data_IF_157322379480
#
_entry.id   IF_157322379480
#
_cell.length_a   1.000
_cell.length_b   1.000
_cell.length_c   1.000
_cell.angle_alpha   90.00
_cell.angle_beta   90.00
_cell.angle_gamma   90.00
#
_symmetry.space_group_name_H-M   'P 1'
#
loop_
_entity.id
_entity.type
_entity.pdbx_description
1 polymer ?
#
# COMPACT_ATOMS: atom_id res chain seq x y z
N UNK A 1 6.74 25.89 -19.91
CA UNK A 1 7.40 24.91 -19.15
C UNK A 1 6.94 25.12 -17.97
N UNK A 2 6.12 26.16 -17.27
CA UNK A 2 5.90 26.32 -15.91
C UNK A 2 4.23 25.15 -16.00
N UNK A 3 3.91 24.58 -16.80
CA UNK A 3 2.78 23.67 -16.77
C UNK A 3 3.11 21.82 -16.51
N UNK A 4 4.31 21.74 -16.48
CA UNK A 4 4.70 20.42 -16.23
C UNK A 4 5.56 20.27 -14.50
N UNK A 5 5.63 21.86 -14.19
CA UNK A 5 6.34 21.72 -12.65
C UNK A 5 5.35 21.36 -11.55
N UNK A 6 3.68 22.09 -11.62
CA UNK A 6 2.68 22.20 -11.13
C UNK A 6 2.65 20.32 -11.25
N UNK A 7 2.78 19.77 -12.21
CA UNK A 7 1.98 18.66 -12.26
C UNK A 7 2.74 17.57 -11.41
N UNK A 8 4.34 17.34 -10.88
CA UNK A 8 5.20 16.94 -9.86
C UNK A 8 4.47 17.01 -8.65
N UNK A 9 4.33 18.07 -8.11
CA UNK A 9 3.81 17.87 -6.82
C UNK A 9 2.30 17.91 -6.30
N UNK A 10 1.89 17.93 -7.25
CA UNK A 10 0.17 17.37 -7.54
C UNK A 10 0.28 15.87 -7.05
N UNK A 11 0.66 15.14 -8.21
CA UNK A 11 1.17 13.77 -8.38
C UNK A 11 1.60 12.93 -6.84
N UNK A 12 2.54 13.30 -6.46
CA UNK A 12 3.43 13.23 -5.16
C UNK A 12 2.11 13.54 -3.90
N UNK A 13 1.79 14.31 -3.85
CA UNK A 13 0.73 14.71 -2.66
C UNK A 13 -0.39 14.08 -2.60
N UNK A 14 -1.09 13.95 -4.28
CA UNK A 14 -2.49 13.00 -4.69
C UNK A 14 -1.74 11.44 -3.92
N UNK A 15 -0.40 10.95 -3.94
CA UNK A 15 -0.18 9.60 -4.33
C UNK A 15 -0.27 9.67 -2.32
N UNK A 16 0.60 10.16 -1.84
CA UNK A 16 0.49 9.95 -0.29
C UNK A 16 -0.87 10.09 0.31
N UNK A 17 -1.32 11.35 -0.25
CA UNK A 17 -2.84 11.42 0.04
C UNK A 17 -3.93 9.94 0.07
N UNK A 18 -3.49 9.38 -1.02
CA UNK A 18 -4.14 8.17 -1.17
C UNK A 18 -3.97 7.38 -0.62
N UNK A 19 -2.75 7.31 -0.02
CA UNK A 19 -2.46 6.12 0.52
C UNK A 19 -2.97 6.32 2.14
N UNK A 20 -2.79 8.11 2.96
CA UNK A 20 -2.99 7.97 4.04
C UNK A 20 -5.14 7.76 4.14
N UNK A 21 -5.63 8.10 3.44
CA UNK A 21 -6.88 7.68 3.09
C UNK A 21 -7.24 6.17 3.25
N UNK A 22 -6.58 5.26 2.27
CA UNK A 22 -6.85 3.98 2.32
C UNK A 22 -6.36 3.44 4.64
N UNK A 23 -5.50 3.75 4.71
CA UNK A 23 -5.15 3.39 6.01
C UNK A 23 -6.03 3.89 6.88
N UNK A 24 -6.74 4.88 6.83
CA UNK A 24 -7.58 5.53 7.30
C UNK A 24 -9.10 4.58 7.39
N UNK A 25 -9.36 4.30 6.24
CA UNK A 25 -10.17 3.82 5.93
C UNK A 25 -10.26 2.01 6.08
N UNK A 26 -9.16 1.68 6.32
CA UNK A 26 -8.85 -0.24 6.45
C UNK A 26 -8.51 0.17 8.11
N UNK A 27 -8.16 1.37 9.15
CA UNK A 27 -8.96 1.74 10.36
C UNK A 27 -7.06 0.97 10.77
N UNK A 28 -6.10 0.58 10.20
CA UNK A 28 -4.76 0.02 10.44
C UNK A 28 -4.06 0.77 11.80
N UNK A 29 -4.38 2.08 12.08
CA UNK A 29 -3.92 2.68 13.42
C UNK A 29 -4.50 2.07 14.56
N UNK A 30 -5.76 1.98 14.12
CA UNK A 30 -6.93 1.20 15.28
C UNK A 30 -6.67 -0.15 15.89
N UNK A 31 -6.08 -0.91 15.00
CA UNK A 31 -5.84 -2.07 15.01
C UNK A 31 -4.18 -2.40 15.61
N UNK A 32 -3.51 -1.71 15.28
CA UNK A 32 -1.88 -1.06 15.49
C UNK A 32 -1.83 -0.50 17.26
N UNK A 33 -2.67 0.01 17.80
CA UNK A 33 -3.13 0.78 19.06
C UNK A 33 -3.83 -0.96 19.63
N UNK A 34 -4.60 -1.41 19.16
CA UNK A 34 -5.29 -2.74 20.11
C UNK A 34 -4.62 -3.37 20.12
N UNK A 35 -3.46 -4.03 19.58
CA UNK A 35 -2.50 -5.02 19.45
C UNK A 35 -1.28 -4.35 20.59
N UNK A 36 -1.16 -3.58 20.30
CA UNK A 36 -0.08 -2.82 21.42
C UNK A 36 -0.51 -2.83 23.09
N UNK A 37 -1.90 -2.38 22.94
CA UNK A 37 -2.93 -2.33 24.53
C UNK A 37 -2.93 -4.40 25.14
N UNK A 38 -3.10 -4.96 23.67
CA UNK A 38 -3.10 -6.34 23.89
C UNK A 38 -2.21 -6.80 24.93
N UNK A 39 -0.94 -6.30 24.14
CA UNK A 39 0.66 -7.35 24.34
C UNK A 39 1.10 -6.73 25.66
N UNK A 40 1.04 -5.55 26.01
CA UNK A 40 1.39 -4.78 26.95
C UNK A 40 0.09 -5.27 28.25
N UNK A 41 -0.70 -6.03 28.32
CA UNK A 41 -1.60 -6.54 29.17
C UNK A 41 -1.16 -8.19 29.64
N UNK A 42 -0.67 -8.91 29.13
CA UNK A 42 0.49 -9.54 29.58
C UNK A 42 0.17 -11.19 30.07
N UNK A 43 -1.86 -11.44 29.38
CA UNK A 43 -2.32 -12.22 30.13
C UNK A 43 -2.41 -13.62 29.30
N UNK A 44 -1.88 -13.42 28.07
CA UNK A 44 -1.47 -14.97 26.84
C UNK A 44 -0.13 -15.13 26.02
N UNK A 45 1.01 -15.62 26.89
CA UNK A 45 2.32 -15.74 26.28
C UNK A 45 2.37 -16.34 24.93
N UNK A 46 1.45 -17.55 24.73
CA UNK A 46 1.82 -18.35 23.37
C UNK A 46 0.87 -18.36 22.27
N UNK A 47 -0.20 -17.27 22.40
CA UNK A 47 -0.68 -16.89 21.33
C UNK A 47 0.07 -15.48 20.70
N UNK A 48 0.34 -14.61 21.61
CA UNK A 48 1.25 -13.25 21.15
C UNK A 48 2.04 -13.34 20.07
N UNK A 49 2.80 -14.18 19.83
CA UNK A 49 4.06 -14.17 18.15
C UNK A 49 3.22 -13.96 17.61
N UNK A 50 1.76 -14.23 17.14
CA UNK A 50 1.14 -13.67 15.60
C UNK A 50 1.02 -12.29 15.84
N UNK A 51 0.23 -11.59 16.88
CA UNK A 51 0.09 -10.62 17.09
C UNK A 51 1.01 -9.50 17.47
N UNK A 52 2.61 -10.17 17.68
CA UNK A 52 3.40 -9.56 17.86
C UNK A 52 4.10 -9.21 16.68
N UNK A 53 3.88 -10.50 15.64
CA UNK A 53 4.45 -10.11 14.29
C UNK A 53 3.42 -8.99 13.47
N UNK A 54 2.34 -9.27 13.41
CA UNK A 54 1.51 -8.25 13.18
C UNK A 54 1.27 -6.78 13.60
N UNK A 55 1.75 -6.99 15.02
CA UNK A 55 2.33 -5.38 15.46
C UNK A 55 3.51 -4.78 15.09
N UNK A 56 4.42 -5.66 14.61
CA UNK A 56 6.17 -5.24 14.03
C UNK A 56 5.36 -4.44 12.72
N UNK A 57 4.85 -5.45 12.28
CA UNK A 57 4.29 -5.04 10.23
C UNK A 57 3.58 -3.85 10.43
N UNK A 58 2.35 -3.56 11.25
CA UNK A 58 1.90 -2.72 11.40
C UNK A 58 2.43 -1.14 11.68
N UNK A 59 3.24 -1.53 12.27
CA UNK A 59 4.15 -0.28 13.02
C UNK A 59 5.04 0.06 12.17
N UNK A 60 6.11 -0.56 11.33
CA UNK A 60 7.01 -0.55 10.12
C UNK A 60 6.31 0.24 8.97
N UNK A 61 4.93 -0.46 8.95
CA UNK A 61 3.84 0.25 7.57
C UNK A 61 3.29 1.45 7.76
N UNK A 62 3.06 1.83 9.08
CA UNK A 62 2.88 3.49 9.62
C UNK A 62 4.18 4.51 9.08
N UNK A 63 5.04 3.75 10.05
CA UNK A 63 6.48 4.13 10.10
C UNK A 63 6.31 4.77 8.53
N UNK A 64 6.90 4.58 7.89
CA UNK A 64 6.80 4.20 6.77
C UNK A 64 6.22 5.73 5.76
N UNK A 65 5.09 5.76 6.00
CA UNK A 65 3.90 6.57 5.70
C UNK A 65 4.40 7.53 6.43
N UNK A 66 4.38 7.95 8.02
CA UNK A 66 4.94 9.01 7.78
C UNK A 66 6.17 9.90 7.90
N UNK A 67 6.82 8.90 7.13
CA UNK A 67 8.49 9.38 6.27
C UNK A 67 8.13 9.65 5.50
N UNK A 68 7.23 9.11 4.35
CA UNK A 68 6.85 9.79 2.91
C UNK A 68 6.07 10.83 3.32
N UNK A 69 5.10 11.35 4.17
CA UNK A 69 4.51 12.66 4.67
C UNK A 69 5.14 13.35 5.10
N UNK A 70 6.46 13.30 5.74
CA UNK A 70 7.95 14.08 6.23
C UNK A 70 8.74 14.54 4.60
N UNK A 71 8.87 13.46 4.27
CA UNK A 71 9.65 13.73 2.57
C UNK A 71 8.61 14.68 1.92
N UNK A 72 7.62 14.26 1.82
CA UNK A 72 6.95 14.80 1.14
C UNK A 72 6.95 16.75 1.31
N UNK A 73 6.72 17.04 2.75
CA UNK A 73 6.60 18.37 3.47
C UNK A 73 7.97 18.91 3.20
N UNK A 74 9.10 18.29 3.15
CA UNK A 74 10.81 18.78 2.81
C UNK A 74 10.64 19.53 1.71
N UNK A 75 10.23 18.55 0.52
CA UNK A 75 10.68 18.63 -0.58
C UNK A 75 9.55 19.64 -1.41
N UNK A 76 8.73 19.89 -0.62
CA UNK A 76 7.56 21.16 -0.95
C UNK A 76 8.11 22.15 -0.35
N UNK A 77 8.76 21.94 0.61
CA UNK A 77 9.50 23.77 1.50
C UNK A 77 10.72 24.03 0.64
N UNK A 78 11.55 22.88 -0.11
CA UNK A 78 12.45 23.05 -0.64
C UNK A 78 12.39 23.20 -1.97
N UNK A 79 11.38 22.91 -2.73
CA UNK A 79 10.67 23.37 -3.73
C UNK A 79 10.57 25.06 -4.06
N UNK A 80 9.79 25.34 -2.96
CA UNK A 80 9.06 26.83 -2.84
C UNK A 80 10.63 27.70 -2.61
N UNK A 81 11.73 27.11 -2.28
CA UNK A 81 12.72 27.81 -1.89
C UNK A 81 13.45 28.12 -3.37
N UNK A 82 13.50 26.77 -4.14
CA UNK A 82 14.10 27.14 -5.47
C UNK A 82 13.33 27.87 -6.19
N UNK A 83 12.24 27.95 -6.05
CA UNK A 83 11.23 28.95 -7.25
C UNK A 83 11.12 30.06 -6.94
N UNK A 84 11.61 31.03 -6.40
CA UNK A 84 11.85 31.88 -5.46
C UNK A 84 13.19 32.27 -6.04
N UNK A 85 14.04 31.65 -5.64
CA UNK A 85 15.34 31.88 -6.30
C UNK A 85 15.62 31.39 -7.59
N UNK A 86 14.96 31.03 -7.90
CA UNK A 86 15.24 30.48 -9.64
C UNK A 86 16.72 29.59 -10.03
N UNK A 87 16.52 28.82 -8.66
CA UNK A 87 17.72 27.91 -9.12
C UNK A 87 17.18 26.46 -10.07
N UNK A 88 16.97 26.33 -11.27
CA UNK A 88 16.64 25.43 -12.25
C UNK A 88 17.79 23.97 -11.98
N UNK A 89 19.10 24.06 -11.24
CA UNK A 89 19.20 22.66 -10.91
C UNK A 89 18.63 22.10 -9.45
N UNK A 90 18.35 23.02 -8.75
CA UNK A 90 17.55 22.60 -7.30
C UNK A 90 16.31 22.19 -7.87
N UNK A 91 15.21 22.84 -9.37
CA UNK A 91 14.38 22.45 -9.26
C UNK A 91 14.09 21.31 -9.78
N UNK A 92 14.87 20.83 -10.93
CA UNK A 92 15.48 19.38 -11.38
C UNK A 92 15.56 18.46 -10.10
N UNK A 93 16.21 18.54 -9.53
CA UNK A 93 16.40 17.50 -8.33
C UNK A 93 15.24 17.72 -7.38
N UNK A 94 14.47 18.60 -7.21
CA UNK A 94 13.10 18.77 -6.27
C UNK A 94 12.02 17.99 -7.05
N UNK A 95 12.23 18.03 -8.55
CA UNK A 95 10.77 16.94 -9.28
C UNK A 95 11.16 15.56 -9.16
N UNK A 96 12.83 15.06 -9.81
CA UNK A 96 13.21 13.83 -9.08
C UNK A 96 12.83 12.93 -7.63
N UNK A 97 13.20 13.75 -6.47
CA UNK A 97 12.62 13.56 -5.54
C UNK A 97 10.71 13.22 -5.32
N UNK A 98 9.56 14.49 -5.53
CA UNK A 98 8.83 14.03 -5.50
C UNK A 98 8.27 12.76 -6.17
N UNK A 99 8.94 12.62 -8.04
CA UNK A 99 8.41 11.67 -8.77
C UNK A 99 8.57 9.91 -7.86
N UNK A 100 10.12 10.01 -6.92
CA UNK A 100 9.97 8.72 -6.46
C UNK A 100 9.06 8.86 -4.96
N UNK A 101 8.87 9.55 -4.46
CA UNK A 101 8.06 9.81 -3.38
C UNK A 101 6.79 9.47 -3.60
N UNK A 102 6.04 9.80 -5.06
CA UNK A 102 5.04 9.45 -5.94
C UNK A 102 4.59 7.71 -5.93
N UNK A 103 6.23 7.20 -6.42
CA UNK A 103 6.41 5.92 -6.89
C UNK A 103 6.11 5.20 -6.00
N UNK A 104 6.86 5.69 -4.64
CA UNK A 104 6.74 4.92 -3.06
C UNK A 104 5.78 5.27 -2.36
N UNK A 105 5.03 6.00 -2.58
CA UNK A 105 3.64 6.04 -1.81
C UNK A 105 2.60 5.29 -2.85
N UNK A 106 2.24 5.21 -4.19
CA UNK A 106 2.11 4.16 -4.91
C UNK A 106 1.66 2.47 -4.98
N UNK A 107 3.48 2.41 -4.35
CA UNK A 107 4.02 1.24 -4.19
C UNK A 107 3.17 0.41 -3.02
N UNK A 108 3.30 1.43 -1.85
CA UNK A 108 3.18 0.93 -0.39
C UNK A 108 1.44 0.99 -0.82
N UNK A 109 0.86 1.43 -1.06
CA UNK A 109 -0.60 1.98 -1.12
C UNK A 109 -1.07 0.44 -1.70
N UNK A 110 -0.32 -0.01 -2.49
CA UNK A 110 -0.94 -1.29 -3.70
C UNK A 110 -0.66 -2.42 -2.56
N UNK A 111 0.77 -2.17 -1.77
CA UNK A 111 1.23 -3.30 -0.77
C UNK A 111 -0.01 -3.51 -0.13
N UNK A 112 -0.46 -2.16 0.69
CA UNK A 112 -1.95 -1.95 1.80
C UNK A 112 -3.01 -2.73 1.09
N UNK A 113 -3.21 -2.71 -0.27
CA UNK A 113 -4.50 -3.53 -0.85
C UNK A 113 -4.43 -4.85 -0.71
N UNK A 114 -3.29 -4.97 -0.68
CA UNK A 114 -2.73 -6.69 -0.95
C UNK A 114 -2.53 -6.81 0.47
N UNK A 115 -2.52 -6.61 1.16
CA UNK A 115 -2.48 -6.75 3.17
C UNK A 115 -3.66 -6.85 3.77
N UNK A 116 -4.52 -6.94 3.00
CA UNK A 116 -5.98 -6.81 3.39
C UNK A 116 -6.16 -7.87 5.10
N UNK A 117 -6.49 -7.79 6.11
CA UNK A 117 -6.15 -8.27 6.97
C UNK A 117 -6.84 -9.69 7.27
N UNK A 118 -7.84 -10.00 6.14
CA UNK A 118 -8.92 -11.34 6.04
C UNK A 118 -7.71 -12.49 5.61
N UNK A 119 -6.86 -11.76 4.56
CA UNK A 119 -5.96 -12.90 3.42
C UNK A 119 -5.05 -13.52 4.01
N UNK A 120 -4.78 -13.65 5.06
CA UNK A 120 -3.73 -14.17 5.82
C UNK A 120 -4.41 -15.99 5.49
N UNK A 121 -5.57 -16.22 5.41
CA UNK A 121 -6.58 -17.62 5.35
C UNK A 121 -6.68 -17.98 4.34
N UNK A 122 -6.18 -18.97 3.85
CA UNK A 122 -6.19 -19.61 2.29
C UNK A 122 -7.64 -19.36 1.61
N UNK A 123 -8.09 -19.05 0.46
CA UNK A 123 -9.04 -18.96 -0.15
C UNK A 123 -9.66 -20.57 -1.04
N UNK A 124 -10.93 -20.24 -0.61
CA UNK A 124 -11.73 -21.57 -0.96
C UNK A 124 -11.92 -21.28 -2.67
N UNK A 125 -11.43 -21.74 -3.83
CA UNK A 125 -11.87 -21.33 -5.16
C UNK A 125 -12.92 -22.68 -5.49
N UNK A 126 -13.75 -22.19 -6.15
CA UNK A 126 -15.23 -23.28 -6.61
C UNK A 126 -15.36 -22.19 -8.09
N UNK A 127 -15.21 -23.25 -8.92
CA UNK A 127 -15.65 -23.10 -10.45
C UNK A 127 -16.99 -23.68 -10.77
N UNK A 128 -18.11 -23.22 -10.86
CA UNK A 128 -19.29 -23.34 -11.23
C UNK A 128 -19.45 -23.08 -12.70
N UNK A 129 -19.86 -23.95 -13.37
CA UNK A 129 -20.37 -24.16 -14.92
C UNK A 129 -21.68 -23.17 -14.82
N UNK A 130 -21.56 -21.39 -15.21
CA UNK A 130 -23.18 -21.63 -15.83
C UNK A 130 -23.94 -22.04 -16.70
N UNK A 131 -25.21 -21.73 -17.10
CA UNK A 131 -26.23 -21.89 -17.91
C UNK A 131 -25.50 -22.02 -19.24
N UNK A 132 -25.40 -23.24 -19.57
CA UNK A 132 -24.55 -23.84 -21.23
C UNK A 132 -24.72 -24.89 -21.82
N UNK A 133 -24.51 -25.95 -20.79
CA UNK A 133 -24.32 -27.44 -20.62
C UNK A 133 -22.94 -27.94 -20.75
N UNK A 134 -22.92 -28.81 -21.85
CA UNK A 134 -21.43 -29.26 -22.13
C UNK A 134 -20.19 -28.74 -22.15
N UNK A 135 -20.17 -27.61 -23.19
CA UNK A 135 -19.31 -26.32 -23.37
C UNK A 135 -18.77 -25.45 -21.85
N UNK A 136 -20.06 -25.07 -21.15
CA UNK A 136 -19.85 -24.36 -19.80
C UNK A 136 -18.79 -25.16 -19.22
N UNK A 137 -19.04 -26.57 -19.21
CA UNK A 137 -18.35 -27.14 -18.03
C UNK A 137 -16.80 -27.30 -18.74
N UNK A 138 -16.53 -27.37 -19.78
CA UNK A 138 -15.52 -27.51 -20.56
C UNK A 138 -14.77 -26.18 -20.25
N UNK A 139 -15.16 -25.60 -20.48
CA UNK A 139 -14.73 -24.13 -20.05
C UNK A 139 -14.23 -23.68 -18.23
N UNK A 140 -15.10 -24.44 -17.81
CA UNK A 140 -15.10 -24.04 -16.48
C UNK A 140 -13.77 -25.26 -15.74
N UNK A 141 -13.62 -26.26 -16.24
CA UNK A 141 -12.39 -27.20 -16.37
C UNK A 141 -11.35 -26.39 -17.01
N UNK A 142 -11.31 -25.49 -18.42
CA UNK A 142 -9.72 -25.01 -18.53
C UNK A 142 -9.76 -24.07 -17.56
N UNK A 143 -10.77 -22.94 -17.31
CA UNK A 143 -10.67 -21.86 -15.96
C UNK A 143 -9.95 -22.60 -14.85
N UNK A 144 -11.04 -23.69 -14.39
CA UNK A 144 -9.90 -24.30 -13.05
C UNK A 144 -8.58 -24.87 -13.18
N UNK A 145 -7.97 -25.28 -14.06
CA UNK A 145 -6.60 -25.73 -15.09
C UNK A 145 -5.38 -24.59 -14.72
N UNK A 146 -6.23 -23.35 -15.32
CA UNK A 146 -4.93 -21.99 -15.07
C UNK A 146 -5.03 -21.80 -13.59
N UNK A 147 -6.27 -21.98 -12.90
CA UNK A 147 -5.86 -21.06 -11.47
C UNK A 147 -4.92 -22.39 -10.51
N UNK A 148 -5.47 -23.60 -11.09
CA UNK A 148 -4.24 -25.05 -10.18
C UNK A 148 -2.57 -24.70 -10.83
N UNK A 149 -2.65 -24.38 -12.35
CA UNK A 149 -0.90 -24.72 -12.61
C UNK A 149 -0.41 -22.88 -12.05
N UNK A 150 -1.48 -22.01 -11.68
CA UNK A 150 -1.24 -21.02 -11.44
C UNK A 150 -0.37 -20.89 -9.93
N UNK A 151 -1.27 -21.50 -9.33
CA UNK A 151 -1.23 -21.58 -7.98
C UNK A 151 -0.12 -22.78 -7.34
N UNK A 152 0.30 -23.41 -8.51
CA UNK A 152 1.36 -24.60 -8.28
C UNK A 152 2.66 -23.66 -8.41
N UNK A 153 2.51 -22.42 -8.69
CA UNK A 153 3.99 -22.09 -9.21
C UNK A 153 4.36 -20.93 -8.27
N UNK A 154 3.50 -20.15 -7.48
CA UNK A 154 3.54 -19.85 -6.41
C UNK A 154 3.71 -20.50 -5.01
#
# INVERSE_FOLDING_TARGET
LMGTMRGGDHAAGASVQALTQLIEAQGLETRRRHLDELLSSGDQSYKLTREAQELSQLSDLLGRVQSLESSLSLATELLALAEAEKDDAVLDDCRQEMEEIADAARQLELDCLLQDHGDVDGCFLEVVPGAGGTDSCDWAAMLLRIYQDWAAIR
#
